data_IF_366778700498
#
_entry.id   IF_366778700498
#
_cell.length_a   1.000
_cell.length_b   1.000
_cell.length_c   1.000
_cell.angle_alpha   90.00
_cell.angle_beta   90.00
_cell.angle_gamma   90.00
#
_symmetry.space_group_name_H-M   'P 1'
#
loop_
_entity.id
_entity.type
_entity.pdbx_description
1 polymer ?
#
# COMPACT_ATOMS: atom_id res chain seq x y z
N UNK A 1 12.89 -3.50 -4.60
CA UNK A 1 13.18 -3.36 -5.96
C UNK A 1 12.98 -1.05 -5.99
N UNK A 2 11.50 -1.18 -5.92
CA UNK A 2 11.21 0.24 -6.24
C UNK A 2 11.41 1.18 -5.15
N UNK A 3 11.26 0.75 -3.93
CA UNK A 3 12.15 2.07 -2.60
C UNK A 3 13.69 2.43 -3.25
N UNK A 4 14.25 1.35 -3.11
CA UNK A 4 15.71 1.43 -3.53
C UNK A 4 16.07 2.11 -5.03
N UNK A 5 14.69 2.34 -6.22
CA UNK A 5 14.84 2.80 -7.25
C UNK A 5 14.42 4.46 -6.70
N UNK A 6 13.61 5.04 -5.90
CA UNK A 6 13.00 5.83 -5.38
C UNK A 6 14.14 6.92 -4.63
N UNK A 7 14.75 6.36 -3.93
CA UNK A 7 16.02 6.97 -3.61
C UNK A 7 17.12 6.92 -4.04
N UNK A 8 17.56 6.00 -5.05
CA UNK A 8 18.55 6.47 -6.49
C UNK A 8 17.93 7.90 -7.08
N UNK A 9 16.51 7.47 -7.62
CA UNK A 9 16.19 8.77 -8.55
C UNK A 9 15.84 10.15 -7.35
N UNK A 10 15.20 10.10 -6.88
CA UNK A 10 14.64 11.18 -6.12
C UNK A 10 16.25 11.74 -4.98
N UNK A 11 16.99 10.80 -4.53
CA UNK A 11 17.69 11.07 -3.20
C UNK A 11 19.05 10.59 -3.69
N UNK A 12 19.79 10.77 -4.86
CA UNK A 12 20.63 10.18 -5.12
C UNK A 12 21.63 9.48 -4.34
N UNK A 13 21.22 8.69 -3.84
CA UNK A 13 21.20 7.27 -3.10
C UNK A 13 21.94 7.65 -1.70
N UNK A 14 21.64 8.56 -1.43
CA UNK A 14 22.00 9.34 -0.65
C UNK A 14 22.04 8.43 0.71
N UNK A 15 20.54 7.67 1.06
CA UNK A 15 20.01 7.18 1.90
C UNK A 15 20.65 5.44 1.65
N UNK A 16 21.39 5.29 0.69
CA UNK A 16 22.23 3.87 0.48
C UNK A 16 23.91 4.46 0.99
N UNK A 17 24.13 5.74 0.77
CA UNK A 17 25.42 6.59 1.51
C UNK A 17 25.80 7.06 2.28
N UNK A 18 25.35 7.25 3.18
CA UNK A 18 25.06 7.58 4.78
C UNK A 18 24.92 6.34 5.99
N UNK A 19 25.73 6.10 7.21
CA UNK A 19 25.73 4.91 7.29
C UNK A 19 24.60 5.10 8.76
N UNK A 20 24.05 6.28 8.39
CA UNK A 20 22.33 6.33 9.60
C UNK A 20 20.80 5.94 8.94
N UNK A 21 20.78 4.05 8.94
CA UNK A 21 20.07 3.39 8.22
C UNK A 21 18.51 3.48 8.78
N UNK A 22 18.11 3.68 9.32
CA UNK A 22 16.92 3.76 9.96
C UNK A 22 15.84 3.55 9.17
N UNK A 23 16.33 4.28 8.13
CA UNK A 23 15.26 3.75 7.00
C UNK A 23 15.22 2.19 6.51
N UNK A 24 16.81 1.93 6.31
CA UNK A 24 16.72 0.05 5.82
C UNK A 24 16.32 -0.60 6.45
N UNK A 25 17.33 -0.16 7.77
CA UNK A 25 17.11 -0.96 9.52
C UNK A 25 15.86 -1.53 10.24
N UNK A 26 15.38 -0.38 9.88
CA UNK A 26 13.87 0.01 10.65
C UNK A 26 12.60 0.11 9.71
N UNK A 27 12.38 0.66 9.39
CA UNK A 27 11.57 0.96 8.62
C UNK A 27 11.37 0.07 7.61
N UNK A 28 12.21 -0.48 6.47
CA UNK A 28 11.67 -1.20 5.40
C UNK A 28 11.28 -2.50 6.18
N UNK A 29 12.14 -3.38 7.09
CA UNK A 29 11.47 -4.52 7.77
C UNK A 29 10.03 -4.42 8.69
N UNK A 30 10.01 -3.45 9.09
CA UNK A 30 8.57 -3.08 10.14
C UNK A 30 7.52 -2.93 8.81
N UNK A 31 7.71 -2.31 7.83
CA UNK A 31 6.53 -1.86 6.61
C UNK A 31 6.21 -3.42 6.10
N UNK A 32 7.12 -4.13 6.04
CA UNK A 32 7.64 -5.66 5.28
C UNK A 32 6.45 -6.59 6.09
N UNK A 33 7.15 -6.34 7.58
CA UNK A 33 6.02 -7.71 8.36
C UNK A 33 4.23 -7.13 7.94
N UNK A 34 3.99 -5.60 8.84
CA UNK A 34 3.16 -4.96 8.34
C UNK A 34 2.04 -5.53 7.45
N UNK A 35 3.00 -5.59 5.56
CA UNK A 35 2.67 -6.01 5.01
C UNK A 35 2.24 -7.44 4.61
N UNK A 36 2.96 -8.21 5.18
CA UNK A 36 2.87 -9.66 5.54
C UNK A 36 1.84 -9.74 6.34
N UNK A 37 1.32 -9.16 7.40
CA UNK A 37 -0.07 -9.19 8.28
C UNK A 37 -0.68 -9.02 7.81
N UNK A 38 -1.02 -8.25 6.67
CA UNK A 38 -2.17 -7.14 5.82
C UNK A 38 -2.04 -8.20 4.82
N UNK A 39 -1.40 -8.94 3.95
CA UNK A 39 -1.28 -9.84 3.18
C UNK A 39 -2.37 -11.27 3.69
N UNK A 40 -1.85 -11.72 5.00
CA UNK A 40 -2.13 -13.08 4.90
C UNK A 40 -3.54 -12.90 6.10
N UNK A 41 -3.64 -11.86 7.01
CA UNK A 41 -5.09 -11.68 7.69
C UNK A 41 -6.22 -11.41 6.79
N UNK A 42 -5.68 -10.10 5.59
CA UNK A 42 -6.44 -9.22 5.36
C UNK A 42 -6.84 -9.52 3.57
N UNK A 43 -5.81 -9.56 3.02
CA UNK A 43 -5.79 -9.69 1.38
C UNK A 43 -6.33 -10.98 1.00
N UNK A 44 -5.75 -12.00 1.31
CA UNK A 44 -6.39 -13.81 1.51
C UNK A 44 -7.55 -14.36 1.51
N UNK A 45 -8.28 -13.73 2.77
CA UNK A 45 -9.05 -14.54 3.41
C UNK A 45 -10.23 -13.10 2.61
N UNK A 46 -10.15 -12.11 2.13
CA UNK A 46 -11.05 -11.59 1.55
C UNK A 46 -10.91 -11.79 -0.02
N UNK A 47 -10.43 -12.22 -0.25
CA UNK A 47 -9.70 -12.94 -1.99
C UNK A 47 -10.41 -14.62 -2.07
N UNK A 48 -10.00 -14.88 -1.11
CA UNK A 48 -10.75 -16.38 -0.83
C UNK A 48 -12.71 -16.35 -1.09
N UNK A 49 -12.47 -15.25 -0.09
CA UNK A 49 -14.41 -15.12 -0.13
C UNK A 49 -14.54 -14.96 -0.87
N UNK A 50 -13.62 -14.07 -1.90
CA UNK A 50 -14.51 -13.56 -3.34
C UNK A 50 -14.35 -14.82 -4.40
N UNK A 51 -13.47 -15.48 -4.40
CA UNK A 51 -13.55 -16.42 -5.32
C UNK A 51 -14.69 -17.49 -4.92
N UNK A 52 -14.78 -17.49 -3.67
CA UNK A 52 -16.10 -18.68 -3.56
C UNK A 52 -17.58 -17.97 -3.42
N UNK A 53 -17.64 -16.91 -3.49
CA UNK A 53 -19.02 -16.19 -3.49
C UNK A 53 -19.26 -15.14 -4.49
N UNK A 54 -18.36 -14.40 -5.30
CA UNK A 54 -18.33 -13.67 -5.87
C UNK A 54 -18.11 -11.96 -5.35
N UNK A 55 -17.95 -12.06 -3.76
CA UNK A 55 -18.25 -11.14 -3.24
C UNK A 55 -18.13 -11.12 -1.88
N UNK A 56 -17.28 -10.02 -1.00
CA UNK A 56 -17.24 -9.55 0.21
C UNK A 56 -17.89 -8.45 0.71
N UNK A 57 -18.40 -8.92 1.91
CA UNK A 57 -19.41 -7.86 2.94
C UNK A 57 -20.27 -7.61 1.77
N UNK A 58 -21.27 -8.11 1.04
CA UNK A 58 -22.24 -7.84 -0.11
C UNK A 58 -21.75 -6.75 -1.36
N UNK A 59 -20.08 -6.65 -1.25
CA UNK A 59 -19.93 -5.80 -2.16
C UNK A 59 -19.40 -6.85 -3.13
N UNK A 60 -19.11 -6.33 -4.69
CA UNK A 60 -18.45 -6.99 -5.44
C UNK A 60 -16.71 -6.54 -5.72
N UNK A 61 -16.01 -6.85 -6.18
CA UNK A 61 -14.41 -6.49 -6.08
C UNK A 61 -14.02 -5.27 -6.68
N UNK A 62 -14.93 -4.52 -7.25
CA UNK A 62 -14.24 -3.47 -7.98
C UNK A 62 -15.40 -2.38 -6.63
N UNK A 63 -15.80 -2.09 -6.39
CA UNK A 63 -16.46 -1.16 -5.11
C UNK A 63 -15.75 -1.58 -3.88
N UNK A 64 -15.26 -2.76 -3.77
CA UNK A 64 -14.67 -3.01 -2.56
C UNK A 64 -13.11 -2.66 -2.27
N UNK A 65 -12.66 -2.71 -3.49
CA UNK A 65 -11.41 -2.25 -3.90
C UNK A 65 -11.51 -0.76 -3.56
N UNK A 66 -11.99 0.29 -4.52
CA UNK A 66 -12.19 1.43 -4.46
C UNK A 66 -12.38 1.68 -2.81
N UNK A 67 -13.12 1.33 -2.14
CA UNK A 67 -13.36 1.35 -0.78
C UNK A 67 -12.13 1.46 -0.14
N UNK A 68 -11.17 0.31 -0.27
CA UNK A 68 -9.76 -0.09 0.52
C UNK A 68 -9.07 0.79 0.08
N UNK A 69 -9.03 1.03 -1.26
CA UNK A 69 -7.77 2.94 -1.58
C UNK A 69 -8.68 3.96 -0.84
N UNK A 70 -9.38 3.78 -0.85
CA UNK A 70 -9.77 5.65 -0.72
C UNK A 70 -9.86 5.52 1.37
N UNK A 71 -10.18 4.43 1.84
CA UNK A 71 -9.83 4.42 3.13
C UNK A 71 -8.27 4.50 3.52
N UNK A 72 -7.28 3.71 3.21
CA UNK A 72 -6.25 3.87 3.13
C UNK A 72 -5.69 5.13 2.90
N UNK A 73 -5.74 5.53 1.82
CA UNK A 73 -5.33 6.89 1.23
C UNK A 73 -5.62 8.49 2.01
N UNK A 74 -6.66 8.40 2.22
CA UNK A 74 -7.14 9.06 3.59
C UNK A 74 -6.81 9.31 4.95
N UNK A 75 -6.71 7.97 5.36
CA UNK A 75 -5.53 7.38 6.54
C UNK A 75 -4.63 8.04 6.14
N UNK A 76 -3.58 7.26 5.35
CA UNK A 76 -2.33 8.02 5.48
C UNK A 76 -2.44 9.41 4.99
N UNK A 77 -3.09 10.22 3.95
CA UNK A 77 -3.35 11.32 4.10
C UNK A 77 -3.30 11.80 6.16
N UNK A 78 -4.08 12.10 6.56
CA UNK A 78 -4.42 12.18 8.37
C UNK A 78 -2.91 11.51 9.25
N UNK A 79 -2.54 10.50 9.06
CA UNK A 79 -1.36 9.77 9.19
C UNK A 79 0.44 10.98 8.91
N UNK A 80 0.05 11.34 7.41
CA UNK A 80 1.46 12.21 7.46
C UNK A 80 1.12 13.46 7.07
N UNK A 81 0.03 14.04 7.03
CA UNK A 81 -0.20 15.29 7.21
C UNK A 81 0.10 16.17 8.16
N UNK A 82 1.44 17.32 8.10
CA UNK A 82 1.44 18.48 9.33
C UNK A 82 0.81 19.65 9.05
N UNK A 83 0.25 19.94 9.76
CA UNK A 83 -1.30 20.79 10.04
C UNK A 83 -0.60 22.15 9.44
N UNK A 84 0.82 22.75 10.18
CA UNK A 84 1.22 23.88 9.44
C UNK A 84 1.75 24.02 8.10
N UNK A 85 1.20 23.22 7.84
CA UNK A 85 1.41 23.18 5.90
C UNK A 85 0.10 23.42 5.48
N UNK A 86 -0.47 23.53 6.02
CA UNK A 86 -2.06 23.39 5.94
C UNK A 86 -3.11 22.69 4.88
N UNK A 87 -4.37 23.14 4.37
CA UNK A 87 -5.47 21.60 4.36
C UNK A 87 -4.53 21.42 2.73
N UNK A 88 -4.07 22.44 1.97
CA UNK A 88 -3.55 21.69 0.54
C UNK A 88 -2.56 20.52 0.56
N UNK A 89 -1.49 20.84 1.94
CA UNK A 89 -0.69 19.53 2.10
C UNK A 89 -1.83 18.43 2.24
N UNK A 90 -2.60 18.01 2.94
CA UNK A 90 -3.25 17.09 3.57
C UNK A 90 -3.79 16.44 2.12
N UNK A 91 -4.63 17.27 1.14
CA UNK A 91 -5.16 17.01 0.02
C UNK A 91 -3.91 15.99 -0.69
N UNK A 92 -2.91 16.84 -0.93
CA UNK A 92 -1.71 16.50 -1.56
C UNK A 92 -1.40 15.28 -1.36
N UNK A 93 -0.96 14.60 0.21
CA UNK A 93 -0.38 13.38 0.88
C UNK A 93 -1.37 12.24 1.12
N UNK A 94 -2.64 13.26 0.89
CA UNK A 94 -4.33 11.97 0.61
C UNK A 94 -4.33 11.50 -0.62
N UNK A 95 -4.01 12.29 -2.01
CA UNK A 95 -3.72 11.70 -3.37
C UNK A 95 -2.73 11.28 -3.69
N UNK A 96 -1.57 11.29 -2.68
CA UNK A 96 -0.82 10.18 -2.86
C UNK A 96 -0.29 9.23 -2.16
N UNK A 97 -1.02 9.00 -1.33
CA UNK A 97 -1.67 8.03 -0.50
C UNK A 97 -2.47 6.87 -1.41
N UNK A 98 -3.34 7.65 -1.43
CA UNK A 98 -5.03 7.12 -2.65
C UNK A 98 -3.57 6.29 -4.15
N UNK A 99 -2.78 6.55 -4.66
CA UNK A 99 -1.37 6.17 -5.71
C UNK A 99 -1.28 5.34 -5.42
N UNK A 100 -0.47 5.66 -4.05
CA UNK A 100 0.31 4.13 -3.41
C UNK A 100 -0.25 3.06 -3.41
N UNK A 101 -2.11 3.09 -2.33
CA UNK A 101 -2.27 1.90 -2.34
C UNK A 101 -2.86 1.64 -3.56
N UNK A 102 -3.25 2.31 -4.70
CA UNK A 102 -4.07 1.77 -5.73
C UNK A 102 -2.87 0.94 -6.23
N UNK A 103 -2.00 1.09 -6.57
CA UNK A 103 -0.60 0.81 -7.04
C UNK A 103 -0.47 -0.89 -6.84
N UNK A 104 0.07 -0.90 -4.79
CA UNK A 104 -0.40 -1.89 -4.12
C UNK A 104 -1.45 -2.89 -4.36
N UNK A 105 -2.73 -2.23 -4.01
CA UNK A 105 -3.72 -3.39 -4.27
C UNK A 105 -3.89 -3.85 -5.60
N UNK A 106 -3.89 -3.29 -6.54
CA UNK A 106 -4.15 -3.88 -7.83
C UNK A 106 -2.81 -5.21 -8.22
N UNK A 107 -1.76 -4.68 -7.90
CA UNK A 107 -0.69 -5.55 -8.08
C UNK A 107 -0.73 -6.90 -7.07
N UNK A 108 -1.13 -6.61 -6.00
CA UNK A 108 -1.77 -7.69 -5.21
C UNK A 108 -2.58 -8.54 -6.08
N UNK A 109 -4.25 -8.41 -6.46
CA UNK A 109 -5.33 -8.87 -6.90
C UNK A 109 -4.58 -9.28 -8.11
N UNK A 110 -3.80 -9.02 -9.35
CA UNK A 110 -3.28 -9.36 -10.12
C UNK A 110 -2.24 -10.30 -9.86
N UNK A 111 -1.54 -10.73 -8.77
CA UNK A 111 -1.01 -11.59 -8.66
C UNK A 111 -1.81 -13.10 -8.00
N UNK A 112 -2.43 -12.55 -7.16
CA UNK A 112 -3.61 -13.65 -6.70
C UNK A 112 -3.98 -14.36 -8.06
N UNK A 113 -5.33 -13.23 -8.71
CA UNK A 113 -5.57 -13.95 -9.57
C UNK A 113 -4.48 -14.79 -10.48
N UNK A 114 -3.08 -14.73 -10.73
CA UNK A 114 -2.25 -15.33 -11.09
C UNK A 114 -1.97 -16.60 -10.75
N UNK A 115 -2.09 -16.71 -9.53
CA UNK A 115 -1.54 -17.80 -8.10
C UNK A 115 -2.81 -18.55 -7.88
N UNK A 116 -4.14 -18.23 -8.25
CA UNK A 116 -5.02 -19.42 -8.57
C UNK A 116 -5.36 -20.03 -9.86
N UNK A 117 -4.96 -19.47 -11.09
CA UNK A 117 -4.50 -19.92 -12.12
C UNK A 117 -3.84 -21.01 -12.48
N UNK A 118 -2.42 -21.10 -11.44
CA UNK A 118 -1.82 -22.14 -11.30
C UNK A 118 -1.71 -22.99 -10.81
N UNK A 119 -2.68 -22.87 -9.09
CA UNK A 119 -3.13 -24.45 -8.64
C UNK A 119 -4.06 -24.75 -9.03
#
# INVERSE_FOLDING_TARGET
AVLIGINVTFFNASGLKTPDNGFFTLFVPITTLIALAIQFFITLPIWKQFVKKGKFIGMGLLPFTILVILIFGLTFGFVFWEPDFGYSELVATTLTGIGAFTIYWISNLIILRFLDKRL
#
